data_IF_391471265929
#
_entry.id   IF_391471265929
#
_cell.length_a   1.000
_cell.length_b   1.000
_cell.length_c   1.000
_cell.angle_alpha   90.00
_cell.angle_beta   90.00
_cell.angle_gamma   90.00
#
_symmetry.space_group_name_H-M   'P 1'
#
loop_
_entity.id
_entity.type
_entity.pdbx_description
1 polymer ?
#
# COMPACT_ATOMS: atom_id res chain seq x y z
N UNK A 1 -20.56 26.21 -12.83
CA UNK A 1 -20.87 26.97 -14.02
C UNK A 1 -19.73 27.78 -14.46
N UNK A 2 -19.07 27.23 -15.10
CA UNK A 2 -17.26 28.37 -15.35
C UNK A 2 -17.06 27.98 -16.69
N UNK A 3 -16.88 28.76 -18.14
CA UNK A 3 -16.86 28.24 -18.94
C UNK A 3 -15.05 28.88 -19.43
N UNK A 4 -14.75 28.06 -19.90
CA UNK A 4 -13.43 28.55 -20.62
C UNK A 4 -13.38 28.41 -22.10
N UNK A 5 -13.09 29.70 -22.38
CA UNK A 5 -13.04 30.36 -24.00
C UNK A 5 -11.56 29.36 -23.65
N UNK A 6 -11.58 29.43 -25.78
CA UNK A 6 -11.01 28.44 -26.63
C UNK A 6 -10.18 29.77 -27.46
N UNK A 7 -9.16 29.44 -27.93
CA UNK A 7 -8.38 30.55 -28.96
C UNK A 7 -7.37 31.19 -28.69
N UNK A 8 -5.83 31.79 -29.25
CA UNK A 8 -5.59 31.21 -30.59
C UNK A 8 -4.10 31.00 -30.90
N UNK A 9 -3.49 30.26 -31.04
CA UNK A 9 -1.89 30.02 -31.73
C UNK A 9 -1.67 30.97 -32.82
N UNK A 10 -1.05 31.50 -33.19
CA UNK A 10 -0.68 32.49 -34.20
C UNK A 10 0.61 31.35 -34.66
N UNK A 11 0.50 31.39 -35.98
CA UNK A 11 1.11 30.73 -37.14
C UNK A 11 2.03 31.58 -37.86
N UNK A 12 3.65 31.37 -37.20
CA UNK A 12 4.54 32.32 -37.36
C UNK A 12 4.72 31.96 -38.98
N UNK A 13 4.64 32.73 -39.94
CA UNK A 13 5.12 32.50 -41.67
C UNK A 13 6.80 32.82 -41.48
N UNK A 14 6.86 31.94 -41.79
CA UNK A 14 8.59 31.82 -42.33
C UNK A 14 8.46 33.05 -43.57
N UNK A 15 9.14 33.84 -43.65
CA UNK A 15 9.75 35.05 -44.51
C UNK A 15 10.77 33.99 -45.49
N UNK A 16 10.69 33.80 -46.93
CA UNK A 16 11.83 33.38 -47.33
C UNK A 16 11.90 34.24 -48.59
N UNK A 17 13.13 34.46 -47.81
CA UNK A 17 13.80 35.84 -49.37
C UNK A 17 14.67 35.48 -50.02
N UNK A 18 13.65 35.83 -51.39
CA UNK A 18 14.43 35.24 -53.05
C UNK A 18 15.48 36.70 -53.14
N UNK A 19 16.25 35.81 -53.32
CA UNK A 19 17.38 36.62 -53.79
C UNK A 19 17.82 36.53 -55.37
N UNK A 20 17.69 37.60 -55.90
CA UNK A 20 17.54 37.79 -57.55
C UNK A 20 18.91 37.72 -57.78
N UNK A 21 18.98 37.10 -59.32
CA UNK A 21 20.57 36.98 -60.19
C UNK A 21 20.76 38.08 -60.30
N UNK A 22 21.93 39.15 -60.57
CA UNK A 22 22.35 39.90 -61.57
C UNK A 22 23.48 39.58 -61.66
N UNK A 23 24.26 39.14 -63.09
CA UNK A 23 25.43 38.83 -63.40
C UNK A 23 26.23 40.33 -63.87
N UNK A 24 27.37 40.46 -63.58
CA UNK A 24 28.91 41.10 -64.21
C UNK A 24 30.23 40.80 -63.75
N UNK A 25 31.47 41.05 -64.13
CA UNK A 25 32.46 40.07 -64.51
C UNK A 25 33.47 40.83 -63.43
N UNK A 26 34.23 39.50 -63.22
CA UNK A 26 35.49 39.33 -62.90
C UNK A 26 36.57 40.63 -61.93
N UNK A 27 36.98 39.78 -60.82
CA UNK A 27 38.50 40.51 -60.40
C UNK A 27 38.63 39.21 -59.64
N UNK A 28 40.26 38.94 -59.83
CA UNK A 28 40.67 37.80 -58.84
C UNK A 28 41.00 38.28 -57.42
N UNK A 29 41.18 37.11 -56.63
CA UNK A 29 41.38 37.49 -54.74
C UNK A 29 40.70 35.80 -54.40
N UNK A 30 41.76 35.34 -53.73
CA UNK A 30 41.45 33.89 -53.35
C UNK A 30 39.93 34.01 -52.02
N UNK A 31 39.49 33.23 -52.20
CA UNK A 31 38.41 32.77 -51.12
C UNK A 31 39.11 31.81 -50.31
N UNK A 32 39.37 32.68 -49.10
CA UNK A 32 39.34 31.26 -48.12
C UNK A 32 39.31 32.18 -46.50
N UNK A 33 37.70 32.19 -46.40
CA UNK A 33 37.05 32.45 -44.90
C UNK A 33 35.79 32.30 -44.51
N UNK A 34 35.10 32.08 -45.68
CA UNK A 34 33.33 31.63 -45.59
C UNK A 34 33.23 30.24 -45.16
N UNK A 35 34.22 29.27 -44.96
CA UNK A 35 33.53 27.93 -44.48
C UNK A 35 33.50 27.81 -43.25
N UNK A 36 34.24 28.23 -42.21
CA UNK A 36 33.99 28.30 -40.97
C UNK A 36 32.88 28.75 -40.10
N UNK A 37 32.41 30.06 -40.75
CA UNK A 37 30.71 31.04 -40.46
C UNK A 37 29.49 30.08 -40.46
N UNK A 38 29.43 29.91 -42.10
CA UNK A 38 28.14 28.95 -42.42
C UNK A 38 28.45 27.83 -41.63
N UNK A 39 29.15 26.89 -41.61
CA UNK A 39 29.50 25.32 -40.98
C UNK A 39 28.82 25.80 -39.21
N UNK A 40 29.46 26.63 -38.79
CA UNK A 40 29.32 27.10 -37.46
C UNK A 40 27.57 27.03 -37.01
N UNK A 41 27.25 28.01 -37.85
CA UNK A 41 25.63 28.56 -37.51
C UNK A 41 24.71 27.46 -37.60
N UNK A 42 25.04 26.43 -39.18
CA UNK A 42 24.39 25.28 -39.01
C UNK A 42 24.55 24.29 -37.53
N UNK A 43 26.18 24.14 -37.25
CA UNK A 43 26.13 23.70 -35.41
C UNK A 43 25.24 23.94 -34.74
N UNK A 44 25.43 25.16 -34.59
CA UNK A 44 23.98 26.23 -33.39
C UNK A 44 23.13 25.78 -33.62
N UNK A 45 22.64 25.89 -34.77
CA UNK A 45 21.18 25.70 -34.74
C UNK A 45 20.80 24.42 -34.46
N UNK A 46 22.08 23.15 -34.45
CA UNK A 46 22.03 21.70 -34.68
C UNK A 46 21.58 21.48 -32.99
N UNK A 47 22.82 22.31 -32.44
CA UNK A 47 23.34 22.39 -30.35
C UNK A 47 21.78 22.90 -29.90
N UNK A 48 21.23 23.88 -30.73
CA UNK A 48 19.93 24.31 -29.74
C UNK A 48 18.56 23.54 -30.05
N UNK A 49 18.64 23.13 -31.06
CA UNK A 49 17.48 22.15 -31.18
C UNK A 49 18.34 20.96 -30.29
N UNK A 50 18.90 19.82 -30.69
CA UNK A 50 19.45 19.21 -29.33
C UNK A 50 19.28 19.56 -28.03
N UNK A 51 19.47 20.64 -27.33
CA UNK A 51 19.20 20.87 -26.43
C UNK A 51 17.61 21.31 -25.81
N UNK A 52 16.98 21.12 -26.84
CA UNK A 52 15.31 21.75 -26.29
C UNK A 52 14.80 20.13 -26.61
N UNK A 53 15.55 19.12 -27.39
CA UNK A 53 15.14 17.59 -27.05
C UNK A 53 15.86 17.47 -25.53
N UNK A 54 16.89 17.66 -25.20
CA UNK A 54 17.35 16.94 -24.37
C UNK A 54 16.05 17.76 -23.01
N UNK A 55 15.89 18.86 -22.86
CA UNK A 55 14.85 19.40 -22.09
C UNK A 55 13.71 18.48 -21.79
N UNK A 56 13.36 18.30 -23.41
CA UNK A 56 12.01 17.51 -23.50
C UNK A 56 12.02 16.51 -22.75
N UNK A 57 13.26 15.39 -22.82
CA UNK A 57 13.14 14.36 -22.37
C UNK A 57 13.14 14.33 -21.09
N UNK A 58 14.16 15.38 -20.54
CA UNK A 58 14.34 15.08 -19.05
C UNK A 58 12.92 15.55 -18.20
N UNK A 59 12.10 16.04 -18.76
CA UNK A 59 10.54 16.75 -18.18
C UNK A 59 10.24 15.55 -18.36
N UNK A 60 9.91 14.94 -19.61
CA UNK A 60 9.17 13.39 -19.65
C UNK A 60 9.48 12.38 -19.28
N UNK A 61 10.93 12.18 -18.74
CA UNK A 61 10.87 11.09 -17.77
C UNK A 61 10.28 11.40 -16.33
N UNK A 62 11.02 12.55 -15.88
CA UNK A 62 10.30 13.18 -14.64
C UNK A 62 8.67 13.24 -14.46
N UNK A 63 8.19 13.25 -15.68
CA UNK A 63 6.47 13.33 -15.23
C UNK A 63 6.08 11.58 -15.60
N UNK A 64 7.08 10.93 -16.23
CA UNK A 64 6.81 9.22 -16.55
C UNK A 64 6.79 8.34 -14.79
N UNK A 65 7.95 8.91 -14.48
CA UNK A 65 8.51 8.19 -13.26
C UNK A 65 7.33 8.94 -11.96
N UNK A 66 7.43 10.11 -11.76
CA UNK A 66 6.00 10.43 -11.02
C UNK A 66 4.73 10.14 -11.02
N UNK A 67 4.38 10.10 -12.47
CA UNK A 67 2.89 9.31 -12.54
C UNK A 67 3.10 7.51 -12.28
N UNK A 68 3.99 6.86 -12.80
CA UNK A 68 4.20 5.73 -12.38
C UNK A 68 4.44 5.42 -10.73
N UNK A 69 5.05 6.37 -9.95
CA UNK A 69 5.24 6.29 -8.28
C UNK A 69 3.50 6.23 -7.77
N UNK A 70 2.99 7.30 -8.16
CA UNK A 70 1.84 8.15 -7.99
C UNK A 70 0.39 6.20 -7.58
N UNK A 71 0.70 5.75 -9.12
CA UNK A 71 0.18 4.66 -9.34
C UNK A 71 0.50 3.46 -8.25
N UNK A 72 1.76 3.25 -8.42
CA UNK A 72 2.28 2.21 -7.50
C UNK A 72 2.01 2.41 -5.77
N UNK A 73 1.88 3.71 -5.59
CA UNK A 73 1.65 4.14 -4.08
C UNK A 73 -0.23 4.18 -4.10
N UNK A 74 -0.85 4.34 -4.82
CA UNK A 74 -2.17 4.28 -4.62
C UNK A 74 -2.62 2.90 -4.84
N UNK A 75 -2.27 1.71 -5.58
CA UNK A 75 -2.17 0.41 -5.70
C UNK A 75 -1.83 -0.29 -4.56
N UNK A 76 -0.91 -0.04 -4.08
CA UNK A 76 -0.22 -0.41 -2.66
C UNK A 76 -1.25 -0.09 -1.40
N UNK A 77 -1.48 1.14 -1.51
CA UNK A 77 -2.67 1.71 -0.38
C UNK A 77 -4.16 0.49 -0.64
N UNK A 78 -4.58 0.55 -2.06
CA UNK A 78 -5.77 -0.35 -2.26
C UNK A 78 -5.32 -1.44 -1.20
N UNK A 79 -4.35 -2.16 -1.60
CA UNK A 79 -3.97 -3.82 -1.49
C UNK A 79 -4.00 -3.43 0.19
N UNK A 80 -3.25 -2.68 0.94
CA UNK A 80 -2.92 -3.09 1.98
C UNK A 80 -4.54 -2.10 2.65
N UNK A 81 -5.51 -1.44 2.13
CA UNK A 81 -7.14 -1.19 2.87
C UNK A 81 -7.62 -2.24 2.89
N UNK A 82 -7.63 -3.31 1.61
CA UNK A 82 -8.41 -4.54 1.25
C UNK A 82 -7.96 -5.49 2.50
N UNK A 83 -6.69 -5.96 2.67
CA UNK A 83 -5.97 -6.79 3.78
C UNK A 83 -6.22 -6.36 5.12
N UNK A 84 -6.27 -5.20 5.59
CA UNK A 84 -6.58 -4.71 7.27
C UNK A 84 -8.13 -4.93 6.76
N UNK A 85 -8.89 -4.33 6.48
CA UNK A 85 -10.55 -4.69 6.52
C UNK A 85 -10.76 -6.08 6.09
N UNK A 86 -10.42 -6.89 5.57
CA UNK A 86 -10.87 -8.22 5.64
C UNK A 86 -10.37 -8.85 6.99
N UNK A 87 -9.30 -8.72 7.82
CA UNK A 87 -8.80 -9.14 9.07
C UNK A 87 -9.61 -8.46 10.22
N UNK A 88 -10.23 -7.12 9.97
CA UNK A 88 -10.96 -6.35 10.87
C UNK A 88 -12.42 -7.04 10.83
N UNK A 89 -12.81 -7.12 10.04
CA UNK A 89 -13.97 -8.04 9.54
C UNK A 89 -13.73 -9.09 10.24
N UNK A 90 -13.00 -10.41 10.25
CA UNK A 90 -12.88 -11.35 10.70
C UNK A 90 -12.91 -11.49 12.07
N UNK A 91 -12.20 -10.30 12.88
CA UNK A 91 -12.46 -10.19 14.29
C UNK A 91 -13.52 -9.72 14.84
N UNK A 92 -14.44 -9.27 13.93
CA UNK A 92 -15.55 -8.21 14.11
C UNK A 92 -16.62 -9.42 14.32
N UNK A 93 -16.57 -10.61 13.81
CA UNK A 93 -17.29 -11.64 13.18
C UNK A 93 -17.07 -12.90 14.53
N UNK A 94 -16.12 -13.06 14.83
CA UNK A 94 -15.55 -13.78 15.88
C UNK A 94 -16.06 -13.15 16.95
N UNK A 95 -16.08 -11.55 17.46
CA UNK A 95 -16.76 -10.87 18.66
C UNK A 95 -17.79 -11.32 18.90
N UNK A 96 -18.63 -11.18 17.90
CA UNK A 96 -19.97 -11.07 17.41
C UNK A 96 -20.46 -13.20 18.30
N UNK A 97 -19.77 -13.73 17.46
CA UNK A 97 -20.14 -15.06 17.60
C UNK A 97 -19.82 -15.55 19.17
N UNK A 98 -18.57 -14.77 19.54
CA UNK A 98 -18.33 -15.00 21.04
C UNK A 98 -19.07 -14.61 21.91
N UNK A 99 -19.61 -13.47 21.63
CA UNK A 99 -20.48 -13.21 22.51
C UNK A 99 -21.89 -13.90 22.88
N UNK A 100 -22.07 -14.61 21.46
CA UNK A 100 -23.87 -15.04 21.59
C UNK A 100 -23.51 -16.28 22.21
N UNK A 101 -21.94 -17.16 21.96
CA UNK A 101 -21.57 -18.59 23.15
C UNK A 101 -21.86 -17.87 23.83
N UNK A 102 -21.12 -17.02 24.60
CA UNK A 102 -20.88 -16.82 25.72
C UNK A 102 -22.63 -16.52 27.08
N UNK A 103 -22.98 -15.97 26.29
CA UNK A 103 -24.73 -15.82 26.06
C UNK A 103 -25.41 -17.07 26.42
N UNK A 104 -24.95 -18.21 25.76
CA UNK A 104 -25.43 -19.67 25.83
C UNK A 104 -25.16 -20.20 26.79
N UNK A 105 -23.73 -20.10 27.34
CA UNK A 105 -23.05 -20.70 28.45
C UNK A 105 -23.37 -20.30 29.87
N UNK A 106 -23.52 -18.88 29.67
CA UNK A 106 -23.70 -18.24 31.12
C UNK A 106 -25.12 -18.92 31.28
N UNK A 107 -26.27 -19.55 31.31
CA UNK A 107 -27.28 -19.89 31.86
C UNK A 107 -26.74 -21.46 32.74
N UNK A 108 -26.25 -22.07 31.87
CA UNK A 108 -25.43 -23.58 31.74
C UNK A 108 -24.12 -23.36 32.70
N UNK A 109 -23.68 -22.14 33.31
CA UNK A 109 -22.82 -22.27 34.45
C UNK A 109 -23.68 -21.69 35.17
N UNK A 110 -24.57 -21.09 35.60
CA UNK A 110 -25.32 -20.98 36.90
C UNK A 110 -26.38 -21.66 37.35
N UNK A 111 -26.92 -22.96 36.26
CA UNK A 111 -27.07 -24.00 36.54
C UNK A 111 -26.16 -24.91 37.57
N UNK A 112 -24.99 -25.27 37.15
CA UNK A 112 -23.76 -25.53 37.36
C UNK A 112 -23.33 -24.79 39.06
N UNK A 113 -23.46 -23.77 39.07
CA UNK A 113 -23.52 -23.37 40.28
C UNK A 113 -24.27 -23.31 41.56
N UNK A 114 -25.81 -23.45 40.78
CA UNK A 114 -27.19 -23.47 42.39
C UNK A 114 -26.65 -25.30 41.92
N UNK A 115 -26.38 -25.80 41.69
CA UNK A 115 -26.04 -27.51 42.02
C UNK A 115 -24.75 -27.36 42.47
N UNK A 116 -23.75 -27.29 42.47
CA UNK A 116 -22.87 -27.16 43.47
C UNK A 116 -22.96 -26.30 45.46
N UNK A 117 -23.77 -24.95 44.58
CA UNK A 117 -23.96 -24.59 45.88
C UNK A 117 -25.40 -25.44 46.44
N UNK A 118 -26.34 -26.14 45.88
CA UNK A 118 -26.76 -27.55 46.54
C UNK A 118 -25.92 -28.52 47.43
N UNK A 119 -24.90 -28.59 46.72
CA UNK A 119 -24.21 -29.96 46.97
C UNK A 119 -23.55 -29.47 48.21
N UNK A 120 -23.31 -28.47 48.29
CA UNK A 120 -22.57 -27.52 49.54
C UNK A 120 -23.02 -27.55 50.56
N UNK A 121 -24.54 -27.13 50.71
CA UNK A 121 -25.63 -26.89 52.05
C UNK A 121 -26.27 -28.30 52.10
N UNK A 122 -26.14 -29.40 51.61
CA UNK A 122 -26.82 -30.81 51.75
C UNK A 122 -25.22 -31.18 52.43
N UNK A 123 -24.20 -31.24 51.85
CA UNK A 123 -22.77 -31.90 53.13
C UNK A 123 -23.62 -30.70 53.97
N UNK A 124 -23.37 -29.46 54.19
CA UNK A 124 -23.61 -28.93 55.34
C UNK A 124 -24.64 -29.47 56.38
N UNK A 125 -25.45 -29.55 56.20
CA UNK A 125 -26.46 -29.96 56.41
C UNK A 125 -26.55 -31.77 57.10
N UNK A 126 -25.99 -32.39 56.52
CA UNK A 126 -25.48 -33.91 56.83
C UNK A 126 -24.53 -33.68 58.19
N UNK A 127 -23.82 -32.62 58.26
CA UNK A 127 -22.45 -33.03 59.19
C UNK A 127 -22.97 -32.00 60.91
N UNK A 128 -24.22 -31.42 60.44
CA UNK A 128 -24.76 -30.43 61.57
C UNK A 128 -25.06 -31.37 62.73
N UNK A 129 -25.23 -32.65 62.51
CA UNK A 129 -26.52 -33.21 63.28
C UNK A 129 -25.55 -33.87 64.65
N UNK A 130 -26.31 -33.27 65.92
CA UNK A 130 -24.99 -33.71 67.12
C UNK A 130 -25.34 -35.45 67.29
N UNK A 131 -23.52 -35.57 67.65
CA UNK A 131 -23.80 -37.69 67.23
C UNK A 131 -23.27 -38.16 65.89
N UNK A 132 -22.86 -37.49 64.78
CA UNK A 132 -22.51 -38.11 63.46
C UNK A 132 -21.36 -38.95 63.68
N UNK A 133 -21.45 -39.75 63.48
CA UNK A 133 -20.22 -40.98 63.10
C UNK A 133 -19.71 -40.96 61.89
N UNK A 134 -18.72 -41.63 62.13
CA UNK A 134 -17.51 -41.53 60.89
C UNK A 134 -18.42 -42.30 59.90
N UNK A 135 -18.91 -43.14 59.45
CA UNK A 135 -19.65 -44.01 58.43
C UNK A 135 -20.74 -42.57 58.01
N UNK A 136 -21.37 -41.75 58.27
CA UNK A 136 -22.25 -40.66 58.46
C UNK A 136 -21.57 -39.66 57.95
N UNK A 137 -20.21 -39.54 57.99
CA UNK A 137 -19.49 -38.68 57.98
C UNK A 137 -18.86 -39.00 56.55
N UNK A 138 -18.45 -40.09 56.36
CA UNK A 138 -18.08 -40.85 55.14
C UNK A 138 -18.63 -40.74 53.86
N UNK A 139 -20.14 -41.04 54.21
CA UNK A 139 -21.26 -41.41 53.54
C UNK A 139 -21.93 -39.53 53.00
N UNK A 140 -21.80 -38.91 54.20
CA UNK A 140 -21.77 -36.73 53.37
C UNK A 140 -20.38 -36.87 52.53
N UNK A 141 -19.40 -37.21 52.69
CA UNK A 141 -18.07 -36.61 51.92
C UNK A 141 -18.43 -37.37 50.05
N UNK A 142 -18.84 -38.74 50.40
CA UNK A 142 -19.25 -39.71 49.33
C UNK A 142 -19.83 -39.26 48.59
N UNK A 143 -21.41 -38.45 49.15
CA UNK A 143 -22.55 -38.27 48.50
C UNK A 143 -22.30 -36.47 47.83
N UNK A 144 -21.02 -35.82 48.51
CA UNK A 144 -21.22 -34.28 48.17
C UNK A 144 -20.32 -34.30 47.00
N UNK A 145 -19.27 -35.43 46.63
CA UNK A 145 -17.86 -35.84 45.75
C UNK A 145 -18.97 -36.13 44.30
N UNK A 146 -19.73 -37.32 44.95
CA UNK A 146 -20.68 -37.77 43.55
C UNK A 146 -21.48 -36.14 42.85
N UNK A 147 -22.37 -35.94 44.07
CA UNK A 147 -23.12 -34.37 43.05
C UNK A 147 -21.98 -33.56 42.21
N UNK A 148 -20.79 -33.20 43.25
CA UNK A 148 -19.98 -32.11 42.42
C UNK A 148 -19.46 -32.74 41.04
N UNK A 149 -19.24 -34.14 40.78
CA UNK A 149 -18.67 -34.79 39.71
C UNK A 149 -20.16 -34.74 38.90
N UNK A 150 -21.23 -35.18 39.04
CA UNK A 150 -22.60 -35.34 38.46
C UNK A 150 -22.46 -33.58 37.99
N UNK A 151 -22.58 -32.57 38.65
CA UNK A 151 -22.90 -31.06 37.91
C UNK A 151 -21.58 -30.73 36.94
N UNK A 152 -20.14 -31.22 37.17
CA UNK A 152 -19.56 -30.98 36.34
C UNK A 152 -19.80 -31.35 34.95
N UNK A 153 -19.85 -33.28 35.07
CA UNK A 153 -20.35 -33.71 34.50
C UNK A 153 -21.89 -33.36 33.64
N UNK A 154 -22.65 -33.12 34.31
CA UNK A 154 -23.65 -32.33 32.99
C UNK A 154 -23.63 -31.08 32.76
N UNK A 155 -22.34 -29.98 33.28
CA UNK A 155 -22.00 -28.99 32.76
C UNK A 155 -21.08 -29.07 31.43
N UNK A 156 -20.40 -29.64 31.25
CA UNK A 156 -19.76 -30.23 30.34
C UNK A 156 -20.47 -31.14 29.41
N UNK A 157 -21.31 -31.97 29.25
CA UNK A 157 -22.45 -32.53 28.80
C UNK A 157 -23.10 -31.28 27.50
N UNK A 158 -23.99 -30.40 28.48
CA UNK A 158 -24.73 -29.15 27.95
C UNK A 158 -23.47 -28.46 27.27
N UNK A 159 -22.50 -28.36 27.81
CA UNK A 159 -21.19 -27.01 26.79
C UNK A 159 -21.30 -27.42 25.82
N UNK A 160 -21.14 -28.92 25.56
CA UNK A 160 -20.81 -29.71 24.70
C UNK A 160 -21.60 -30.10 23.41
N UNK A 161 -23.25 -30.43 23.99
CA UNK A 161 -24.00 -29.76 23.34
C UNK A 161 -24.10 -28.38 22.44
N UNK A 162 -23.84 -27.17 22.90
CA UNK A 162 -24.17 -26.20 22.35
C UNK A 162 -22.87 -26.08 20.97
N UNK A 163 -22.10 -26.86 20.90
CA UNK A 163 -20.91 -27.48 19.87
C UNK A 163 -19.94 -26.45 20.32
N UNK A 164 -18.77 -26.31 19.40
CA UNK A 164 -17.51 -26.03 19.23
C UNK A 164 -17.80 -24.08 19.39
N UNK A 165 -16.45 -23.88 20.66
CA UNK A 165 -16.30 -22.52 20.52
C UNK A 165 -16.11 -21.92 19.74
N UNK A 166 -16.28 -20.53 19.11
CA UNK A 166 -15.83 -19.79 17.92
C UNK A 166 -14.01 -20.10 18.06
N UNK A 167 -13.76 -19.95 16.95
CA UNK A 167 -11.95 -20.11 16.88
C UNK A 167 -11.70 -18.53 16.62
N UNK A 168 -11.02 -18.16 17.30
CA UNK A 168 -9.66 -16.92 16.98
C UNK A 168 -9.63 -16.65 16.04
N UNK A 169 -9.70 -15.70 15.27
CA UNK A 169 -9.22 -15.76 13.78
C UNK A 169 -7.52 -15.58 14.00
N UNK A 170 -6.97 -16.15 13.05
CA UNK A 170 -5.44 -16.04 12.96
C UNK A 170 -5.16 -14.87 11.75
N UNK A 171 -4.24 -13.93 12.31
CA UNK A 171 -3.96 -12.96 11.65
C UNK A 171 -2.78 -13.16 10.30
N UNK A 172 -3.52 -12.63 9.51
CA UNK A 172 -2.74 -13.36 7.84
C UNK A 172 -1.53 -12.63 7.99
N UNK A 173 -0.14 -13.54 7.55
CA UNK A 173 0.83 -12.94 7.38
C UNK A 173 0.88 -11.81 6.49
N UNK A 174 2.28 -10.91 6.77
CA UNK A 174 2.88 -9.75 6.37
C UNK A 174 2.65 -9.83 4.65
N UNK A 175 2.15 -8.58 4.17
CA UNK A 175 2.64 -8.20 3.19
C UNK A 175 3.35 -7.99 2.29
N UNK A 176 4.23 -8.47 1.17
CA UNK A 176 5.30 -8.14 0.60
C UNK A 176 4.89 -7.39 0.01
N UNK A 177 6.00 -5.87 0.27
CA UNK A 177 5.63 -4.57 -0.90
C UNK A 177 5.92 -4.70 -2.15
N UNK A 178 5.21 -4.55 -3.55
CA UNK A 178 5.75 -4.71 -4.21
C UNK A 178 6.62 -4.07 -5.02
N UNK A 179 7.56 -4.22 -6.11
CA UNK A 179 8.88 -3.41 -6.25
C UNK A 179 8.12 -1.86 -7.13
N UNK A 180 9.41 -1.08 -6.44
CA UNK A 180 8.89 0.44 -6.77
C UNK A 180 9.21 0.38 -8.55
N UNK A 181 8.62 1.11 -9.08
CA UNK A 181 9.23 1.70 -10.49
C UNK A 181 10.51 2.55 -10.12
N UNK A 182 11.93 1.67 -11.01
CA UNK A 182 12.65 2.80 -11.03
C UNK A 182 13.08 4.13 -11.48
N UNK A 183 13.49 4.52 -11.61
CA UNK A 183 13.97 6.38 -11.56
C UNK A 183 14.89 6.33 -12.71
N UNK A 184 14.01 7.28 -14.17
CA UNK A 184 14.87 6.88 -15.36
C UNK A 184 16.17 7.19 -15.19
N UNK A 185 17.50 6.59 -16.41
CA UNK A 185 18.82 7.71 -16.19
C UNK A 185 18.75 8.89 -16.79
N UNK A 186 19.76 10.33 -16.27
CA UNK A 186 19.32 11.17 -16.93
C UNK A 186 20.02 11.39 -18.21
N UNK A 187 19.23 11.53 -19.46
CA UNK A 187 19.95 12.02 -20.82
C UNK A 187 20.93 12.56 -20.86
N UNK A 188 21.78 12.24 -22.15
CA UNK A 188 23.60 13.33 -22.30
C UNK A 188 22.70 14.48 -22.82
N UNK A 189 23.35 15.29 -21.98
CA UNK A 189 23.32 16.95 -22.49
C UNK A 189 24.46 17.03 -24.20
N UNK A 190 23.60 18.02 -24.96
CA UNK A 190 24.03 17.62 -26.41
C UNK A 190 25.62 18.76 -25.77
N UNK A 191 26.53 18.98 -26.31
CA UNK A 191 27.76 19.60 -26.72
C UNK A 191 28.07 20.89 -27.29
N UNK A 192 28.16 21.91 -27.13
CA UNK A 192 28.04 23.34 -27.95
C UNK A 192 29.45 23.39 -28.62
N UNK A 193 29.37 23.63 -29.85
CA UNK A 193 30.09 24.06 -31.04
C UNK A 193 31.17 24.76 -30.73
N UNK A 194 32.43 24.35 -30.76
CA UNK A 194 33.82 25.86 -30.50
C UNK A 194 33.39 26.66 -31.54
N UNK A 195 33.91 28.25 -31.08
CA UNK A 195 34.28 28.69 -32.00
C UNK A 195 34.86 29.08 -33.05
N UNK A 196 34.78 29.40 -34.25
CA UNK A 196 36.03 29.17 -35.12
C UNK A 196 37.12 29.91 -34.79
N UNK A 197 38.80 29.66 -34.33
CA UNK A 197 39.70 30.30 -33.94
C UNK A 197 40.00 31.17 -35.03
N UNK A 198 40.14 32.49 -35.03
CA UNK A 198 40.54 33.67 -35.94
C UNK A 198 42.27 32.92 -36.10
N UNK A 199 41.87 32.59 -37.23
CA UNK A 199 43.83 32.60 -37.66
C UNK A 199 44.44 33.78 -37.93
N UNK A 200 45.79 33.64 -36.87
CA UNK A 200 46.37 34.80 -36.68
C UNK A 200 47.30 34.99 -38.46
N UNK A 201 47.09 35.99 -38.64
CA UNK A 201 47.66 36.20 -39.98
C UNK A 201 49.30 36.27 -39.86
N UNK A 202 49.77 35.17 -40.36
CA UNK A 202 51.16 35.08 -40.20
C UNK A 202 51.62 36.35 -41.41
N UNK A 203 51.99 37.23 -41.18
CA UNK A 203 52.59 38.02 -41.79
C UNK A 203 53.23 38.69 -43.45
#
# INVERSE_FOLDING_TARGET
MKIRRILSVALITSSLVAASIGVTHADDSPVPAATNSAAYQAALAKYQTDLLQYRITVIKNAITYRVAMDKYNADWAIVLARYDAAWKAAQDQYQVLRTAYNAKVAPLAAIRKAATDKADADFLAAIAVAGVTNAQLDLALKNHNAAMDAATAAFKAAVTALGAEPVKPVKPAELNKPVAPVKPVAPVKPVAPGKPKKEDKKK
#
